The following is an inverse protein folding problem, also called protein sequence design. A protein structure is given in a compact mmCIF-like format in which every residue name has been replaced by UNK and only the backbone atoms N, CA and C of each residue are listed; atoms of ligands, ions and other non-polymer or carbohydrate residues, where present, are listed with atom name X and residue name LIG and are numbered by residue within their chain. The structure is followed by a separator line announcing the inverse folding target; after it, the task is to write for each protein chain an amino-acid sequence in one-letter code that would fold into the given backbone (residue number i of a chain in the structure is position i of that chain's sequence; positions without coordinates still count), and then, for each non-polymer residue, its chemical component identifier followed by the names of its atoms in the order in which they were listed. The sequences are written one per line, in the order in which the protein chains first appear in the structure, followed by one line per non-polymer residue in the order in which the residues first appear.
data_IF_937648566970
#
_entry.id   IF_937648566970
#
_cell.length_a   1.000
_cell.length_b   1.000
_cell.length_c   1.000
_cell.angle_alpha   90.00
_cell.angle_beta   90.00
_cell.angle_gamma   90.00
#
_symmetry.space_group_name_H-M   'P 1'
#
loop_
_entity.id
_entity.type
_entity.pdbx_description
1 polymer ?
#
# COMPACT_ATOMS: atom_id res chain seq x y z
N UNK A 1 23.23 11.23 5.95
CA UNK A 1 23.01 12.45 5.36
C UNK A 1 23.23 12.26 3.67
N UNK A 2 23.60 11.52 2.91
CA UNK A 2 23.70 11.48 1.56
C UNK A 2 22.28 10.98 1.08
N UNK A 3 21.43 9.78 1.81
CA UNK A 3 20.70 9.18 1.90
C UNK A 3 19.27 10.09 1.95
N UNK A 4 19.23 10.20 2.90
CA UNK A 4 18.03 11.64 3.17
C UNK A 4 17.88 12.48 1.98
N UNK A 5 19.14 12.87 1.68
CA UNK A 5 19.26 14.08 0.70
C UNK A 5 18.54 13.51 -0.74
N UNK A 6 19.01 12.53 -1.19
CA UNK A 6 18.12 11.72 -2.33
C UNK A 6 16.86 11.61 -2.27
N UNK A 7 16.50 10.92 -0.96
CA UNK A 7 15.17 10.57 -0.55
C UNK A 7 14.32 11.76 -0.74
N UNK A 8 14.70 13.00 0.08
CA UNK A 8 14.13 14.63 -0.16
C UNK A 8 13.90 14.63 -1.47
N UNK A 9 15.10 14.74 -2.41
CA UNK A 9 14.92 14.98 -4.12
C UNK A 9 14.00 13.95 -4.74
N UNK A 10 13.84 12.80 -4.36
CA UNK A 10 12.80 11.72 -4.93
C UNK A 10 11.64 12.51 -4.43
N UNK A 11 11.15 12.63 -3.05
CA UNK A 11 10.10 12.65 -2.92
C UNK A 11 9.41 14.23 -3.45
N UNK A 12 10.38 15.25 -3.32
CA UNK A 12 10.42 16.34 -4.16
C UNK A 12 10.10 16.68 -5.27
N UNK A 13 10.57 15.33 -6.48
CA UNK A 13 10.75 15.56 -7.72
C UNK A 13 8.94 14.62 -8.02
N UNK A 14 8.26 13.94 -6.73
CA UNK A 14 7.16 13.15 -7.19
C UNK A 14 6.47 13.78 -6.56
N UNK A 15 6.48 14.99 -5.88
CA UNK A 15 5.42 15.96 -5.51
C UNK A 15 5.20 16.61 -6.61
N UNK A 16 6.07 16.63 -7.59
CA UNK A 16 6.19 18.08 -8.54
C UNK A 16 5.61 17.36 -9.58
N UNK A 17 5.56 16.05 -9.69
CA UNK A 17 4.64 15.44 -11.20
C UNK A 17 3.70 14.91 -10.65
N UNK A 18 3.11 14.74 -9.14
CA UNK A 18 1.91 14.61 -8.83
C UNK A 18 0.91 16.25 -9.09
N UNK A 19 1.91 17.05 -9.02
CA UNK A 19 1.36 18.87 -8.98
C UNK A 19 0.88 18.68 -10.37
N UNK A 20 1.59 18.43 -11.34
CA UNK A 20 1.88 18.57 -12.96
C UNK A 20 0.78 17.81 -13.29
N UNK A 21 0.26 16.43 -13.18
CA UNK A 21 -0.58 15.64 -13.14
C UNK A 21 -1.40 16.16 -12.96
N UNK A 22 -1.95 17.05 -11.73
CA UNK A 22 -3.24 17.44 -10.93
C UNK A 22 -3.78 18.26 -12.36
N UNK A 23 -3.00 19.56 -12.68
CA UNK A 23 -3.01 20.38 -13.70
C UNK A 23 -3.60 19.72 -14.46
N UNK A 24 -3.74 18.83 -15.48
CA UNK A 24 -4.20 17.95 -16.57
C UNK A 24 -5.86 17.29 -16.11
N UNK A 25 -6.50 17.49 -14.84
CA UNK A 25 -7.83 16.88 -14.54
C UNK A 25 -8.69 17.97 -14.98
N UNK A 26 -9.59 17.55 -15.88
CA UNK A 26 -10.61 18.21 -16.20
C UNK A 26 -11.57 18.91 -15.23
N UNK A 27 -11.95 20.16 -15.20
CA UNK A 27 -12.86 20.56 -14.11
C UNK A 27 -14.55 20.02 -15.14
N UNK A 28 -15.39 19.64 -14.32
CA UNK A 28 -16.51 19.62 -14.70
C UNK A 28 -17.30 20.81 -14.13
N UNK A 29 -18.34 21.09 -15.61
CA UNK A 29 -19.19 22.27 -14.85
C UNK A 29 -19.96 22.14 -13.93
N UNK A 30 -20.14 21.16 -13.30
CA UNK A 30 -20.98 20.40 -12.01
C UNK A 30 -20.29 20.65 -10.91
N UNK A 31 -18.75 21.70 -10.88
CA UNK A 31 -18.01 20.94 -9.74
C UNK A 31 -18.60 22.05 -8.17
N UNK A 32 -18.08 21.54 -7.37
CA UNK A 32 -18.41 21.65 -6.02
C UNK A 32 -17.50 23.04 -5.86
N UNK A 33 -17.34 24.29 -4.86
CA UNK A 33 -16.34 25.51 -4.93
C UNK A 33 -15.45 24.90 -4.76
N UNK A 34 -14.97 23.81 -4.31
CA UNK A 34 -13.45 23.43 -4.29
C UNK A 34 -12.52 22.89 -5.42
N UNK A 35 -13.61 22.13 -6.01
CA UNK A 35 -12.69 21.60 -7.37
C UNK A 35 -12.25 20.40 -7.00
N UNK A 36 -12.04 19.34 -8.20
CA UNK A 36 -11.41 17.85 -8.42
C UNK A 36 -9.70 18.16 -8.05
N UNK A 37 -9.46 19.47 -8.48
CA UNK A 37 -7.94 19.60 -8.51
C UNK A 37 -7.35 20.34 -7.01
N UNK A 38 -8.00 20.34 -6.36
CA UNK A 38 -7.70 21.06 -4.69
C UNK A 38 -6.74 20.05 -3.73
N UNK A 39 -8.12 19.27 -3.69
CA UNK A 39 -7.25 17.68 -2.97
C UNK A 39 -5.79 16.96 -3.28
N UNK A 40 -5.96 17.37 -4.92
CA UNK A 40 -4.59 16.92 -5.30
C UNK A 40 -3.30 18.18 -5.03
N UNK A 41 -3.44 19.53 -5.09
CA UNK A 41 -2.46 20.11 -4.73
C UNK A 41 -2.52 20.56 -3.36
N UNK A 42 -3.19 20.23 -2.64
CA UNK A 42 -3.16 19.83 -1.15
C UNK A 42 -1.93 19.01 -0.59
N UNK A 43 -2.14 17.65 -1.52
CA UNK A 43 -1.19 16.55 -0.99
C UNK A 43 0.11 17.01 -1.24
N UNK A 44 0.14 17.70 -2.69
CA UNK A 44 1.13 17.59 -3.52
C UNK A 44 2.06 18.39 -2.79
N UNK A 45 1.46 19.63 -2.13
CA UNK A 45 2.02 20.75 -1.57
C UNK A 45 2.43 20.21 -0.34
N UNK A 46 1.61 19.56 0.64
CA UNK A 46 2.08 18.74 1.74
C UNK A 46 3.61 18.04 1.43
N UNK A 47 3.55 17.57 0.58
CA UNK A 47 4.57 16.12 -0.03
C UNK A 47 6.04 17.19 -0.75
N UNK A 48 5.55 18.13 -1.18
CA UNK A 48 6.73 19.14 -1.52
C UNK A 48 7.27 19.72 -0.39
N UNK A 49 6.62 20.29 0.80
CA UNK A 49 7.23 20.74 2.44
C UNK A 49 7.93 19.79 2.91
N UNK A 50 7.86 18.58 3.06
CA UNK A 50 7.70 17.33 3.61
C UNK A 50 9.05 17.03 2.94
N UNK A 51 8.90 16.51 1.67
CA UNK A 51 10.76 16.70 1.04
C UNK A 51 11.57 17.82 1.29
N UNK A 52 11.02 18.91 0.94
CA UNK A 52 12.22 20.20 1.65
C UNK A 52 12.06 20.02 3.11
N UNK A 53 11.91 19.56 3.47
CA UNK A 53 12.20 19.51 5.14
C UNK A 53 13.20 18.68 5.59
N UNK A 54 13.06 17.35 4.93
CA UNK A 54 14.03 16.82 4.57
C UNK A 54 15.72 16.56 4.37
N UNK A 55 15.60 17.20 3.34
CA UNK A 55 16.68 18.21 2.57
C UNK A 55 17.63 18.72 3.14
N UNK A 56 16.69 19.93 4.34
CA UNK A 56 17.50 21.05 4.66
C UNK A 56 17.74 20.49 5.66
N UNK A 57 17.12 19.21 6.51
CA UNK A 57 17.24 18.85 8.00
C UNK A 57 17.51 17.35 7.88
N UNK A 58 18.20 16.43 6.65
CA UNK A 58 19.18 15.48 7.21
C UNK A 58 19.42 15.15 8.35
N UNK A 59 18.87 13.91 8.82
CA UNK A 59 19.10 12.92 9.67
C UNK A 59 20.62 11.89 10.04
N UNK A 60 21.12 11.64 10.62
CA UNK A 60 22.31 11.04 10.73
C UNK A 60 22.11 9.65 10.33
N UNK A 61 23.33 9.70 8.98
CA UNK A 61 23.15 7.85 8.07
C UNK A 61 22.48 7.10 9.10
N UNK A 62 21.66 6.25 8.69
CA UNK A 62 20.66 4.90 9.43
C UNK A 62 21.93 3.88 8.65
N UNK A 63 21.93 2.96 9.82
CA UNK A 63 22.10 1.85 9.74
C UNK A 63 21.70 0.94 8.96
N UNK A 64 22.00 0.68 8.04
CA UNK A 64 21.22 -0.16 6.86
C UNK A 64 21.30 -1.61 7.14
N UNK A 65 20.22 -2.15 7.27
CA UNK A 65 19.99 -3.59 7.20
C UNK A 65 21.05 -4.51 6.13
N UNK A 66 21.62 -5.83 6.98
CA UNK A 66 22.12 -6.54 6.08
C UNK A 66 21.49 -7.06 4.92
N UNK A 67 21.65 -7.44 3.96
CA UNK A 67 21.45 -8.23 2.38
C UNK A 67 19.68 -9.37 3.03
N UNK A 68 20.34 -9.85 3.86
CA UNK A 68 19.04 -10.95 4.87
C UNK A 68 17.84 -10.16 4.63
N UNK A 69 17.90 -9.08 4.89
CA UNK A 69 16.51 -7.97 5.04
C UNK A 69 16.04 -7.49 3.97
N UNK A 70 16.89 -7.08 3.79
CA UNK A 70 16.67 -7.00 1.64
C UNK A 70 16.12 -8.10 0.81
N UNK A 71 16.93 -9.15 0.84
CA UNK A 71 16.03 -10.35 0.67
C UNK A 71 14.69 -10.42 1.40
N UNK A 72 14.54 -10.58 2.60
CA UNK A 72 13.00 -10.50 3.62
C UNK A 72 12.05 -9.46 2.25
N UNK A 73 12.73 -8.22 2.31
CA UNK A 73 11.84 -6.84 1.65
C UNK A 73 11.15 -7.40 0.36
N UNK A 74 12.26 -8.19 -0.08
CA UNK A 74 12.06 -8.85 -2.02
C UNK A 74 10.64 -9.59 -1.82
N UNK A 75 11.13 -10.30 -0.75
CA UNK A 75 9.94 -11.70 -1.01
C UNK A 75 8.71 -11.33 -0.49
N UNK A 76 8.29 -10.27 0.66
CA UNK A 76 7.27 -9.39 0.60
C UNK A 76 6.40 -8.89 -0.26
N UNK A 77 7.57 -8.10 -0.76
CA UNK A 77 7.13 -7.43 -2.14
C UNK A 77 6.44 -8.24 -3.10
N UNK A 78 7.36 -9.41 -3.15
CA UNK A 78 6.99 -10.27 -4.27
C UNK A 78 5.48 -11.09 -4.02
N UNK A 79 5.28 -11.44 -2.51
CA UNK A 79 4.18 -12.28 -2.00
C UNK A 79 2.61 -11.16 -2.56
N UNK A 80 3.50 -9.67 -2.00
CA UNK A 80 2.10 -9.09 -2.00
C UNK A 80 1.59 -8.72 -4.02
N UNK A 81 2.61 -8.93 -4.74
CA UNK A 81 2.34 -9.00 -6.24
C UNK A 81 1.74 -10.25 -6.63
N UNK A 82 2.25 -10.94 -5.99
CA UNK A 82 1.87 -11.93 -5.85
C UNK A 82 -0.33 -12.66 -5.33
N UNK A 83 -0.41 -12.08 -4.20
CA UNK A 83 -1.72 -11.64 -3.93
C UNK A 83 -2.52 -10.80 -4.79
N UNK A 84 -2.29 -9.99 -5.05
CA UNK A 84 -2.93 -8.69 -6.03
C UNK A 84 -3.06 -9.70 -7.36
N UNK A 85 -2.23 -10.40 -7.49
CA UNK A 85 -2.95 -11.87 -9.13
C UNK A 85 -3.48 -12.62 -8.62
N UNK A 86 -3.57 -12.73 -7.75
CA UNK A 86 -4.35 -14.16 -7.13
C UNK A 86 -5.95 -13.80 -6.50
N UNK A 87 -5.95 -12.57 -6.33
CA UNK A 87 -7.05 -11.87 -5.45
C UNK A 87 -8.53 -12.28 -6.81
N UNK A 88 -8.22 -12.20 -7.88
CA UNK A 88 -9.62 -12.53 -9.27
C UNK A 88 -9.81 -13.50 -9.25
N UNK A 89 -8.75 -14.67 -9.25
CA UNK A 89 -8.86 -16.23 -9.92
C UNK A 89 -9.47 -16.96 -8.43
N UNK A 90 -8.87 -17.08 -7.38
CA UNK A 90 -9.00 -17.18 -5.95
C UNK A 90 -9.82 -16.54 -5.11
N UNK A 91 -10.60 -15.62 -5.69
CA UNK A 91 -11.49 -14.86 -4.51
C UNK A 91 -10.75 -13.90 -3.46
N UNK A 92 -11.95 -13.65 -2.47
CA UNK A 92 -10.64 -12.59 -1.13
C UNK A 92 -10.29 -13.58 -0.36
N UNK A 93 -10.51 -15.10 0.25
CA UNK A 93 -10.47 -15.46 1.20
C UNK A 93 -9.14 -16.40 1.75
N UNK A 94 -8.87 -17.00 0.51
CA UNK A 94 -7.88 -17.63 -0.02
C UNK A 94 -6.40 -16.85 -0.33
N UNK A 95 -6.22 -16.01 -1.13
CA UNK A 95 -5.06 -14.92 -0.98
C UNK A 95 -5.09 -14.65 -0.21
N UNK A 96 -6.40 -13.39 1.13
CA UNK A 96 -5.69 -13.20 1.86
C UNK A 96 -5.13 -13.36 3.19
N UNK A 97 -5.66 -14.93 3.64
CA UNK A 97 -5.22 -15.79 3.95
C UNK A 97 -3.26 -16.10 4.04
N UNK A 98 -3.57 -16.48 2.87
CA UNK A 98 -1.87 -16.92 2.51
C UNK A 98 -0.99 -15.63 2.71
N UNK A 99 -1.25 -14.66 2.20
CA UNK A 99 -0.57 -13.05 2.14
C UNK A 99 -0.37 -12.78 3.49
N UNK A 100 -1.63 -12.99 4.38
CA UNK A 100 -1.24 -12.52 5.90
C UNK A 100 -0.63 -13.54 6.69
N UNK A 101 -0.83 -15.35 6.73
CA UNK A 101 -0.44 -15.93 6.97
C UNK A 101 1.11 -15.77 7.13
N UNK A 102 1.57 -15.55 5.29
CA UNK A 102 3.12 -15.62 5.09
C UNK A 102 3.63 -14.54 5.64
N UNK A 103 3.16 -13.31 5.57
CA UNK A 103 4.02 -12.18 6.36
C UNK A 103 3.57 -12.15 7.90
N UNK A 104 3.00 -12.78 8.49
CA UNK A 104 2.76 -12.67 10.18
C UNK A 104 4.19 -13.98 10.42
N UNK A 105 4.18 -14.84 9.24
CA UNK A 105 5.38 -15.84 9.48
C UNK A 105 6.68 -15.09 9.49
N UNK A 106 6.95 -14.32 8.86
CA UNK A 106 8.23 -13.78 8.23
C UNK A 106 8.41 -12.97 9.61
N UNK A 107 7.84 -12.26 9.99
CA UNK A 107 7.69 -11.62 11.52
C UNK A 107 8.16 -11.99 12.51
N UNK A 108 7.53 -13.57 12.70
CA UNK A 108 7.16 -14.11 13.74
C UNK A 108 7.43 -15.56 13.28
N UNK A 109 8.54 -16.13 13.19
CA UNK A 109 8.51 -17.87 12.69
C UNK A 109 7.92 -18.63 13.86
N UNK A 110 6.66 -18.71 13.91
CA UNK A 110 5.50 -19.32 14.54
C UNK A 110 4.78 -19.75 14.08
N UNK A 111 4.55 -20.85 13.02
CA UNK A 111 3.37 -21.48 11.97
C UNK A 111 2.27 -21.56 12.31
N UNK A 112 1.95 -21.54 13.85
CA UNK A 112 0.67 -21.77 14.24
C UNK A 112 -0.32 -20.48 14.18
N UNK A 113 0.82 -19.71 14.77
CA UNK A 113 0.24 -18.31 15.16
C UNK A 113 -0.01 -17.41 13.25
N UNK A 114 1.27 -17.86 12.60
CA UNK A 114 0.75 -17.19 11.44
C UNK A 114 -0.46 -17.65 10.51
N UNK A 115 -0.45 -19.02 10.73
CA UNK A 115 -1.79 -19.50 10.71
C UNK A 115 -3.40 -18.88 11.15
N UNK A 116 -3.38 -18.63 12.40
CA UNK A 116 -4.42 -18.31 12.62
C UNK A 116 -4.49 -16.78 12.74
N UNK A 117 -3.63 -16.33 12.21
CA UNK A 117 -3.33 -14.33 11.93
C UNK A 117 -4.06 -14.40 10.67
N UNK A 118 -3.61 -15.43 9.51
CA UNK A 118 -3.83 -15.30 8.15
C UNK A 118 -5.26 -15.27 8.43
N UNK A 119 -5.74 -16.69 9.10
CA UNK A 119 -7.04 -17.02 8.88
C UNK A 119 -8.33 -16.09 9.76
N UNK A 120 -7.94 -15.78 10.72
CA UNK A 120 -8.59 -14.68 11.66
C UNK A 120 -8.87 -13.59 10.87
N UNK A 121 -7.72 -12.97 9.90
CA UNK A 121 -7.42 -11.75 9.52
C UNK A 121 -8.35 -12.11 8.50
N UNK A 122 -8.11 -12.87 7.44
CA UNK A 122 -9.19 -13.24 5.94
C UNK A 122 -10.54 -13.27 6.39
N UNK A 123 -11.31 -13.55 7.18
CA UNK A 123 -12.29 -14.25 7.81
C UNK A 123 -13.02 -12.85 8.53
N UNK A 124 -12.11 -12.10 9.67
CA UNK A 124 -12.63 -10.93 9.60
C UNK A 124 -13.13 -9.75 9.02
N UNK A 125 -11.78 -9.33 8.19
CA UNK A 125 -11.92 -8.30 6.87
C UNK A 125 -13.13 -8.56 6.12
N UNK A 126 -13.21 -9.79 5.57
CA UNK A 126 -14.21 -10.78 4.59
C UNK A 126 -15.60 -9.82 5.03
N UNK A 127 -16.10 -10.22 6.34
CA UNK A 127 -17.24 -10.23 7.07
C UNK A 127 -17.19 -8.60 7.54
N UNK A 128 -16.16 -8.62 7.95
CA UNK A 128 -16.20 -6.47 7.86
C UNK A 128 -16.72 -5.56 6.54
N UNK A 129 -15.69 -6.07 5.02
CA UNK A 129 -16.33 -5.94 3.84
C UNK A 129 -17.73 -6.28 3.05
N UNK A 130 -17.92 -6.89 3.88
CA UNK A 130 -19.14 -7.52 3.30
C UNK A 130 -20.78 -6.83 3.95
N UNK A 131 -20.37 -7.15 4.85
CA UNK A 131 -21.77 -7.19 6.37
C UNK A 131 -21.79 -5.44 6.73
N UNK A 132 -20.47 -4.68 6.60
CA UNK A 132 -20.11 -3.28 7.02
C UNK A 132 -20.41 -1.97 5.92
N UNK A 133 -19.63 -2.86 5.30
CA UNK A 133 -19.06 -1.71 3.77
C UNK A 133 -20.36 -2.26 2.51
N UNK A 134 -21.11 -3.00 2.84
CA UNK A 134 -21.96 -3.75 1.76
C UNK A 134 -20.97 -4.07 0.46
N UNK A 135 -20.08 -4.79 0.46
CA UNK A 135 -19.37 -4.92 -0.83
C UNK A 135 -19.52 -6.55 -1.19
N UNK A 136 -19.95 -6.36 -2.94
CA UNK A 136 -20.23 -7.54 -3.01
C UNK A 136 -19.23 -8.39 -3.08
N UNK A 137 -18.35 -8.92 -2.92
CA UNK A 137 -17.02 -9.48 -2.46
C UNK A 137 -17.40 -10.76 -3.01
N UNK A 138 -16.75 -11.76 -3.50
CA UNK A 138 -16.54 -13.08 -3.94
C UNK A 138 -15.75 -13.84 -2.96
N UNK A 139 -16.24 -14.25 -2.04
CA UNK A 139 -15.74 -15.16 -0.76
C UNK A 139 -14.83 -16.31 -1.95
N UNK A 140 -14.93 -16.89 -2.54
CA UNK A 140 -14.80 -18.06 -3.78
C UNK A 140 -14.69 -17.98 -5.07
N UNK A 141 -13.59 -18.17 -5.91
CA UNK A 141 -13.58 -18.24 -6.88
C UNK A 141 -15.11 -18.57 -7.30
N UNK A 142 -15.32 -17.86 -8.64
CA UNK A 142 -16.62 -17.80 -9.40
C UNK A 142 -16.51 -18.88 -10.19
N UNK A 143 -15.32 -19.61 -10.18
CA UNK A 143 -15.37 -21.10 -11.33
C UNK A 143 -15.93 -22.52 -10.62
N UNK A 144 -16.27 -22.18 -9.28
CA UNK A 144 -16.43 -23.29 -8.19
C UNK A 144 -18.58 -23.15 -7.71
N UNK A 145 -18.55 -22.13 -8.14
CA UNK A 145 -20.14 -22.08 -8.07
C UNK A 145 -20.77 -22.27 -9.20
N UNK A 146 -20.27 -22.65 -10.26
CA UNK A 146 -21.43 -22.71 -11.54
C UNK A 146 -21.28 -21.85 -12.22
#
# INVERSE_FOLDING_TARGET
MVSDRIFGLVILTVALGYVLSATQIQMSFLSDPVGPRTFPYLIGGVMALCGVTVLVRPDPDPDWPGPRTFGALALTVAALVAYAYLLKPLGFLLPTALAAGFLSYQIAPRPVQATVTGVALSVGLFLLFRYALGLGLSAVPKTWLG
#
